data_IF_728410991813
#
_entry.id   IF_728410991813
#
_cell.length_a   1.000
_cell.length_b   1.000
_cell.length_c   1.000
_cell.angle_alpha   90.00
_cell.angle_beta   90.00
_cell.angle_gamma   90.00
#
_symmetry.space_group_name_H-M   'P 1'
#
loop_
_entity.id
_entity.type
_entity.pdbx_description
1 polymer ?
#
# COMPACT_ATOMS: atom_id res chain seq x y z
N UNK A 1 0.91 3.34 1.68
CA UNK A 1 0.45 3.47 1.03
C UNK A 1 0.92 2.97 -0.35
N UNK A 2 0.63 3.05 -1.52
CA UNK A 2 0.80 1.87 -2.50
C UNK A 2 0.75 2.81 -3.98
N UNK A 3 1.04 1.65 -5.28
CA UNK A 3 0.93 2.19 -6.20
C UNK A 3 1.49 3.37 -6.43
N UNK A 4 2.79 3.71 -6.44
CA UNK A 4 3.64 5.35 -6.53
C UNK A 4 3.21 5.08 -7.94
N UNK A 5 4.10 4.16 -8.59
CA UNK A 5 4.36 3.97 -10.18
C UNK A 5 5.39 5.66 -10.80
N UNK A 6 5.93 5.78 -9.90
CA UNK A 6 7.40 6.80 -10.46
C UNK A 6 6.58 8.33 -10.27
N UNK A 7 5.72 8.56 -10.12
CA UNK A 7 4.73 9.99 -9.78
C UNK A 7 5.88 10.95 -8.35
N UNK A 8 6.34 12.04 -9.08
CA UNK A 8 6.89 12.40 -7.74
C UNK A 8 6.20 13.27 -7.25
N UNK A 9 4.92 14.02 -7.82
CA UNK A 9 4.22 14.73 -7.43
C UNK A 9 3.43 14.00 -6.38
N UNK A 10 2.89 12.91 -6.66
CA UNK A 10 2.03 12.07 -5.83
C UNK A 10 2.72 11.83 -4.63
N UNK A 11 3.93 11.14 -4.87
CA UNK A 11 4.57 10.39 -3.82
C UNK A 11 4.81 11.63 -2.79
N UNK A 12 5.71 13.33 -3.51
CA UNK A 12 5.61 13.97 -2.18
C UNK A 12 4.45 14.61 -1.47
N UNK A 13 3.01 14.85 -1.92
CA UNK A 13 2.00 14.94 -1.60
C UNK A 13 1.52 13.80 -0.15
N UNK A 14 1.70 12.52 -0.79
CA UNK A 14 1.92 11.62 0.14
C UNK A 14 3.22 11.90 1.52
N UNK A 15 4.21 11.85 1.21
CA UNK A 15 5.17 12.50 2.24
C UNK A 15 4.43 13.28 3.05
N UNK A 16 4.15 14.40 2.58
CA UNK A 16 3.56 15.62 3.30
C UNK A 16 2.83 15.81 4.42
N UNK A 17 1.75 14.41 3.81
CA UNK A 17 0.98 13.75 4.81
C UNK A 17 1.41 13.10 6.01
N UNK A 18 2.14 12.13 5.54
CA UNK A 18 3.15 11.47 6.44
C UNK A 18 3.85 12.66 8.29
N UNK A 19 4.47 13.09 7.50
CA UNK A 19 5.04 14.17 8.07
C UNK A 19 3.65 15.33 8.81
N UNK A 20 2.94 15.56 8.49
CA UNK A 20 1.61 16.27 9.01
C UNK A 20 0.92 15.70 9.98
N UNK A 21 0.94 14.00 9.91
CA UNK A 21 0.32 13.18 10.73
C UNK A 21 1.06 12.49 11.72
N UNK A 22 2.45 13.00 11.48
CA UNK A 22 3.46 12.43 12.46
C UNK A 22 3.38 11.05 12.71
N UNK A 23 3.28 10.21 11.58
CA UNK A 23 3.30 9.00 11.06
C UNK A 23 4.94 8.54 11.45
N UNK A 24 5.01 7.31 12.28
CA UNK A 24 5.81 7.00 12.73
C UNK A 24 6.80 6.09 11.73
N UNK A 25 6.18 5.25 10.97
CA UNK A 25 6.78 4.37 10.24
C UNK A 25 5.69 4.62 8.50
N UNK A 26 6.35 4.16 7.62
CA UNK A 26 5.56 4.03 5.84
C UNK A 26 5.56 2.88 5.55
N UNK A 27 4.29 2.45 5.45
CA UNK A 27 4.22 0.40 4.71
C UNK A 27 3.82 1.43 3.65
N UNK A 28 4.47 0.84 2.50
CA UNK A 28 4.30 0.84 0.92
C UNK A 28 4.81 -0.71 0.19
N UNK A 29 3.24 -0.23 -0.31
CA UNK A 29 2.41 -1.86 -0.82
C UNK A 29 2.99 -2.24 -2.28
N UNK A 30 4.21 -2.11 -2.57
CA UNK A 30 4.88 -1.99 -3.85
C UNK A 30 4.41 -1.12 -4.64
N UNK A 31 5.00 -1.46 -6.58
CA UNK A 31 4.58 -0.54 -7.25
C UNK A 31 4.81 0.66 -6.78
N UNK A 32 6.39 0.70 -6.75
CA UNK A 32 7.10 1.91 -6.35
C UNK A 32 7.44 2.84 -7.63
N UNK A 33 8.55 2.61 -8.62
CA UNK A 33 9.14 3.62 -9.32
C UNK A 33 8.58 3.25 -11.14
N UNK A 34 8.29 1.92 -11.36
CA UNK A 34 7.92 1.90 -12.87
C UNK A 34 6.58 1.98 -12.79
N UNK A 35 5.71 2.88 -14.03
CA UNK A 35 4.63 3.03 -14.44
C UNK A 35 3.61 1.60 -14.59
N UNK A 36 4.45 0.67 -15.57
CA UNK A 36 3.97 -0.29 -15.92
C UNK A 36 3.72 -0.28 -17.23
N UNK A 37 3.26 -1.13 -17.92
CA UNK A 37 3.56 -0.90 -19.49
C UNK A 37 1.96 -1.09 -19.87
N UNK A 38 0.99 -1.20 -18.71
CA UNK A 38 -0.71 -1.11 -19.09
C UNK A 38 -1.09 0.04 -18.42
N UNK A 39 -0.10 0.98 -17.79
CA UNK A 39 -1.01 2.17 -17.33
C UNK A 39 -0.45 3.09 -18.23
N UNK A 40 -1.07 4.48 -18.26
CA UNK A 40 -0.87 6.13 -18.40
C UNK A 40 0.65 6.30 -17.76
N UNK A 41 1.22 7.27 -18.01
CA UNK A 41 2.42 7.92 -17.49
C UNK A 41 1.64 8.59 -16.31
N UNK A 42 1.52 8.44 -15.48
CA UNK A 42 1.40 9.35 -14.34
C UNK A 42 2.23 11.00 -13.78
N UNK A 43 1.14 12.05 -12.76
CA UNK A 43 2.03 13.38 -13.54
C UNK A 43 3.07 13.09 -12.70
N UNK A 44 4.02 14.19 -13.45
CA UNK A 44 5.50 14.31 -12.98
C UNK A 44 6.12 12.58 -12.62
N UNK A 45 6.34 12.41 -13.69
CA UNK A 45 6.83 10.84 -13.95
C UNK A 45 8.11 11.08 -13.78
N UNK A 46 8.77 10.87 -12.40
CA UNK A 46 10.05 11.23 -12.15
C UNK A 46 10.75 10.36 -11.03
N UNK A 47 11.16 8.62 -11.68
CA UNK A 47 11.22 7.58 -10.71
C UNK A 47 12.43 8.31 -9.58
N UNK A 48 13.81 8.98 -10.41
CA UNK A 48 14.66 9.33 -9.55
C UNK A 48 14.35 10.83 -8.13
N UNK A 49 13.65 11.25 -8.88
CA UNK A 49 12.82 12.39 -7.47
C UNK A 49 12.05 11.09 -6.62
N UNK A 50 11.64 10.41 -7.02
CA UNK A 50 10.87 9.37 -6.23
C UNK A 50 12.05 8.71 -5.15
N UNK A 51 13.34 8.50 -5.71
CA UNK A 51 14.46 7.36 -4.89
C UNK A 51 14.61 8.57 -3.88
N UNK A 52 15.03 9.69 -4.55
CA UNK A 52 15.55 10.56 -3.52
C UNK A 52 14.66 11.37 -2.74
N UNK A 53 13.68 11.12 -2.44
CA UNK A 53 12.30 11.12 -1.51
C UNK A 53 12.21 10.46 -0.21
N UNK A 54 12.23 9.02 -0.81
CA UNK A 54 11.92 8.31 -0.43
C UNK A 54 13.56 7.26 0.74
N UNK A 55 14.60 7.37 0.18
CA UNK A 55 15.65 6.87 0.63
C UNK A 55 16.39 7.60 1.91
N UNK A 56 16.30 8.62 2.20
CA UNK A 56 16.53 9.39 3.42
C UNK A 56 15.74 8.67 4.62
N UNK A 57 14.37 8.58 3.97
CA UNK A 57 13.42 7.55 5.00
C UNK A 57 13.70 6.31 5.45
N UNK A 58 14.29 5.23 4.99
CA UNK A 58 14.69 3.97 4.34
C UNK A 58 14.81 3.34 6.22
N UNK A 59 14.95 4.15 7.20
CA UNK A 59 15.10 3.09 7.74
C UNK A 59 13.74 3.23 9.45
N UNK A 60 12.59 4.40 8.50
CA UNK A 60 11.14 3.83 8.61
C UNK A 60 10.05 3.37 7.39
N UNK A 61 10.65 2.36 6.78
CA UNK A 61 9.88 1.97 5.74
C UNK A 61 10.16 0.44 5.57
N UNK A 62 8.79 0.11 5.45
CA UNK A 62 8.47 -1.43 5.87
C UNK A 62 8.10 -1.49 4.39
N UNK A 63 8.29 -2.37 3.06
CA UNK A 63 8.38 -2.49 1.64
C UNK A 63 7.40 -3.75 1.31
N UNK A 64 6.62 -4.52 0.77
CA UNK A 64 6.62 -5.37 -0.35
C UNK A 64 6.71 -4.80 -1.76
N UNK A 65 6.98 -6.25 -2.33
CA UNK A 65 7.09 -6.09 -4.12
C UNK A 65 5.74 -6.17 -4.30
N UNK A 66 6.12 -4.99 -5.78
CA UNK A 66 4.89 -5.27 -6.42
C UNK A 66 5.06 -5.52 -8.11
N UNK A 67 4.16 -5.95 -9.19
CA UNK A 67 4.21 -6.78 -10.12
C UNK A 67 5.01 -5.77 -10.84
N UNK A 68 5.51 -4.58 -10.51
CA UNK A 68 6.29 -3.21 -11.38
C UNK A 68 7.54 -3.11 -10.81
N UNK A 69 7.64 -3.81 -9.60
CA UNK A 69 8.99 -3.73 -8.84
C UNK A 69 10.13 -4.90 -9.49
N UNK A 70 11.38 -4.16 -9.74
CA UNK A 70 12.29 -5.12 -10.56
C UNK A 70 13.58 -5.34 -9.41
N UNK A 71 14.37 -5.87 -9.71
CA UNK A 71 15.68 -6.37 -9.15
C UNK A 71 16.30 -5.03 -9.27
N UNK A 72 16.16 -3.83 -10.28
CA UNK A 72 16.75 -2.67 -10.67
C UNK A 72 16.33 -1.91 -9.74
N UNK A 73 15.09 -1.82 -9.01
CA UNK A 73 14.61 -0.78 -7.92
C UNK A 73 15.37 -0.92 -6.54
N UNK A 74 15.71 -2.29 -6.76
CA UNK A 74 16.57 -2.71 -5.31
C UNK A 74 17.86 -1.94 -5.81
N UNK A 75 18.29 -1.81 -6.63
CA UNK A 75 19.93 -1.43 -6.57
C UNK A 75 19.97 0.35 -6.30
N UNK A 76 19.06 0.65 -6.48
CA UNK A 76 18.51 2.17 -6.30
C UNK A 76 17.95 2.91 -4.97
N UNK A 77 17.41 1.99 -4.99
CA UNK A 77 16.16 2.02 -3.33
C UNK A 77 17.28 1.89 -2.29
N UNK A 78 17.38 1.92 -1.15
CA UNK A 78 17.79 2.29 0.07
C UNK A 78 17.21 1.11 1.19
N UNK A 79 16.57 0.65 0.86
CA UNK A 79 15.45 -0.04 1.74
C UNK A 79 15.46 -1.27 1.06
N UNK A 80 15.00 -2.90 1.74
CA UNK A 80 14.32 -4.01 1.03
C UNK A 80 13.11 -3.94 0.53
N UNK A 81 12.98 -3.88 -0.50
CA UNK A 81 11.38 -3.91 -1.77
C UNK A 81 11.46 -5.15 -2.33
N UNK A 82 11.97 -6.09 -2.35
CA UNK A 82 11.73 -7.78 -3.25
C UNK A 82 11.47 -8.69 -2.33
N UNK A 83 10.50 -8.00 -1.01
CA UNK A 83 9.93 -9.29 -0.16
C UNK A 83 8.56 -9.26 -1.02
N UNK A 84 7.91 -10.50 -1.22
CA UNK A 84 6.60 -10.85 -1.64
C UNK A 84 5.41 -10.25 -0.47
N UNK A 85 5.72 -10.37 0.30
CA UNK A 85 5.31 -10.29 1.44
C UNK A 85 6.20 -9.67 2.87
N UNK A 86 5.68 -9.11 3.63
CA UNK A 86 6.27 -8.81 5.34
C UNK A 86 4.73 -9.08 6.49
N UNK A 87 5.77 -8.61 7.97
CA UNK A 87 4.36 -9.08 8.83
C UNK A 87 5.38 -7.67 9.82
N UNK A 88 3.83 -7.18 10.17
CA UNK A 88 4.64 -6.03 11.05
C UNK A 88 3.60 -6.24 11.95
N UNK A 89 4.53 -6.02 13.30
CA UNK A 89 3.47 -6.51 14.60
C UNK A 89 3.61 -4.94 14.93
N UNK A 90 2.19 -4.62 15.86
CA UNK A 90 2.41 -3.27 16.85
C UNK A 90 1.26 -3.62 17.59
N UNK A 91 1.94 -3.28 19.17
CA UNK A 91 0.80 -3.99 20.05
C UNK A 91 0.28 -5.13 20.15
N UNK A 92 0.43 -6.38 19.73
CA UNK A 92 -0.36 -7.46 19.83
C UNK A 92 -0.88 -7.57 18.60
N UNK A 93 -0.75 -6.44 17.50
CA UNK A 93 -2.00 -6.32 16.12
C UNK A 93 -0.78 -7.45 15.19
N UNK A 94 -0.89 -7.79 14.55
CA UNK A 94 -0.10 -8.69 13.26
C UNK A 94 -1.31 -8.40 12.22
N UNK A 95 -0.27 -7.60 11.77
CA UNK A 95 -0.38 -7.00 10.20
C UNK A 95 0.30 -7.49 9.01
N UNK A 96 -0.35 -8.65 8.05
CA UNK A 96 0.20 -8.56 6.91
C UNK A 96 0.00 -7.88 6.26
N UNK A 97 1.15 -7.88 4.86
CA UNK A 97 1.40 -7.24 4.25
C UNK A 97 1.54 -7.60 3.04
N UNK A 98 0.88 -7.61 1.80
CA UNK A 98 1.49 -7.72 0.43
C UNK A 98 1.10 -6.71 -0.52
N UNK A 99 1.56 -7.00 -1.92
CA UNK A 99 0.67 -5.97 -3.31
C UNK A 99 -0.47 -6.68 -3.35
N UNK A 100 -0.58 -8.10 -3.42
CA UNK A 100 -1.96 -8.28 -3.44
C UNK A 100 -2.18 -9.53 -4.93
N UNK A 101 -0.98 -8.84 -6.11
CA UNK A 101 -0.89 -10.15 -7.40
C UNK A 101 -0.56 -11.29 -6.90
N UNK A 102 0.15 -11.61 -6.04
CA UNK A 102 0.50 -12.85 -5.55
C UNK A 102 -0.11 -13.56 -4.34
N UNK A 103 -0.30 -12.55 -3.96
CA UNK A 103 -1.28 -13.28 -2.09
C UNK A 103 -2.31 -12.24 -2.52
N UNK A 104 -3.59 -12.23 -1.99
CA UNK A 104 -4.67 -11.67 -2.00
C UNK A 104 -5.14 -11.73 -0.85
N UNK A 105 -6.22 -10.67 -0.30
CA UNK A 105 -7.23 -10.91 0.91
C UNK A 105 -8.79 -11.80 -0.19
N UNK A 106 -9.38 -12.44 0.75
CA UNK A 106 -10.64 -13.07 0.51
C UNK A 106 -11.48 -11.76 0.07
N UNK A 107 -12.62 -12.19 -0.61
CA UNK A 107 -13.83 -10.85 -0.93
C UNK A 107 -14.54 -10.64 0.42
N UNK A 108 -15.10 -9.50 0.52
CA UNK A 108 -16.27 -9.11 1.80
C UNK A 108 -17.35 -9.90 2.27
N UNK A 109 -17.67 -10.55 0.86
CA UNK A 109 -18.97 -11.82 1.34
C UNK A 109 -18.45 -13.26 0.68
N UNK A 110 -17.64 -13.20 0.65
CA UNK A 110 -17.13 -14.36 -0.41
C UNK A 110 -15.67 -14.92 0.31
N UNK A 111 -15.29 -16.54 -0.43
CA UNK A 111 -14.06 -17.08 -0.45
C UNK A 111 -13.47 -16.56 -1.26
N UNK A 112 -13.46 -15.97 -2.42
CA UNK A 112 -13.09 -15.76 -3.25
C UNK A 112 -11.56 -14.87 -3.02
N UNK A 113 -10.96 -15.14 -4.16
CA UNK A 113 -9.74 -13.42 -3.78
C UNK A 113 -10.01 -12.39 -5.30
N UNK A 114 -9.96 -11.26 -4.08
CA UNK A 114 -10.03 -10.02 -4.94
C UNK A 114 -9.31 -9.61 -6.31
N UNK A 115 -8.14 -10.25 -5.91
CA UNK A 115 -7.49 -10.00 -7.65
C UNK A 115 -7.56 -11.69 -8.44
N UNK A 116 -7.95 -11.61 -8.92
CA UNK A 116 -7.97 -12.77 -9.87
C UNK A 116 -5.99 -13.90 -10.24
N UNK A 117 -6.23 -14.76 -10.23
CA UNK A 117 -5.21 -15.52 -10.15
C UNK A 117 -4.43 -15.07 -8.89
N UNK A 118 -4.92 -14.95 -7.90
CA UNK A 118 -3.72 -14.67 -6.81
C UNK A 118 -4.09 -15.81 -6.01
N UNK A 119 -3.60 -16.01 -4.91
CA UNK A 119 -3.88 -16.82 -3.62
C UNK A 119 -4.44 -15.95 -2.53
N UNK A 120 -5.00 -16.71 -1.89
CA UNK A 120 -5.73 -16.71 -0.25
C UNK A 120 -4.74 -17.70 0.77
N UNK A 121 -4.08 -17.05 1.55
CA UNK A 121 -3.44 -17.74 2.38
C UNK A 121 -4.19 -17.92 3.89
N UNK A 122 -4.14 -19.23 4.81
CA UNK A 122 -4.45 -19.00 5.83
C UNK A 122 -3.96 -17.83 6.93
N UNK A 123 -4.34 -17.20 7.35
CA UNK A 123 -3.64 -15.80 7.91
C UNK A 123 -3.88 -16.45 9.20
N UNK A 124 -3.88 -17.07 10.37
CA UNK A 124 -4.16 -17.32 11.60
C UNK A 124 -3.36 -16.70 12.46
N UNK A 125 -4.33 -15.52 13.45
CA UNK A 125 -3.63 -15.36 14.44
C UNK A 125 -3.77 -13.79 13.93
N UNK A 126 -3.82 -13.55 12.68
CA UNK A 126 -3.43 -12.18 11.94
C UNK A 126 -4.92 -11.29 12.13
N UNK A 127 -4.76 -9.93 12.61
CA UNK A 127 -5.94 -9.15 12.34
C UNK A 127 -5.77 -8.10 11.18
N UNK A 128 -5.06 -8.12 10.53
CA UNK A 128 -5.39 -6.65 8.87
C UNK A 128 -4.13 -7.50 7.99
N UNK A 129 -5.22 -7.44 6.94
CA UNK A 129 -4.70 -7.54 6.03
C UNK A 129 -4.61 -6.29 4.92
N UNK A 130 -2.94 -5.98 4.64
CA UNK A 130 -3.06 -4.73 3.39
C UNK A 130 -2.71 -4.90 2.24
N UNK A 131 -3.05 -4.68 1.76
CA UNK A 131 -2.77 -4.60 0.59
C UNK A 131 -3.08 -3.28 -0.97
N UNK A 132 -2.42 -3.62 -2.00
CA UNK A 132 -2.50 -2.41 -3.14
C UNK A 132 -2.76 -2.89 -4.47
N UNK A 133 -2.26 -3.08 -5.84
CA UNK A 133 -2.69 -3.59 -7.10
C UNK A 133 -3.68 -3.07 -7.70
N UNK A 134 -4.78 -3.04 -7.20
CA UNK A 134 -6.11 -2.91 -7.60
C UNK A 134 -6.33 -1.06 -7.64
N UNK A 135 -5.59 -0.17 -6.81
CA UNK A 135 -5.70 1.13 -7.33
C UNK A 135 -7.11 1.65 -6.68
N UNK A 136 -7.73 1.02 -6.17
CA UNK A 136 -9.33 0.70 -5.21
C UNK A 136 -9.13 1.05 -3.91
N UNK A 137 -9.69 2.24 -3.12
CA UNK A 137 -9.45 2.04 -1.85
C UNK A 137 -10.74 1.29 -1.56
N UNK A 138 -10.28 0.01 -0.50
CA UNK A 138 -11.17 -0.55 0.17
C UNK A 138 -11.06 -0.79 1.68
N UNK A 139 -11.87 -1.24 2.33
CA UNK A 139 -11.65 -1.35 3.97
C UNK A 139 -12.91 -1.60 4.70
N UNK A 140 -13.03 -2.91 4.59
CA UNK A 140 -14.09 -3.79 5.23
C UNK A 140 -13.13 -4.75 6.21
N UNK A 141 -14.43 -5.85 6.95
CA UNK A 141 -14.00 -6.86 7.54
C UNK A 141 -14.46 -8.32 6.90
N UNK A 142 -13.73 -9.01 6.49
CA UNK A 142 -13.75 -10.40 5.69
C UNK A 142 -14.71 -11.70 6.44
N UNK A 143 -14.99 -12.71 5.89
CA UNK A 143 -15.84 -13.58 6.74
C UNK A 143 -14.69 -14.09 8.18
N UNK A 144 -13.70 -14.04 8.10
CA UNK A 144 -12.91 -14.85 9.17
C UNK A 144 -12.70 -13.03 10.21
N UNK A 145 -13.12 -12.40 10.04
CA UNK A 145 -13.05 -11.51 10.95
C UNK A 145 -11.71 -10.27 10.50
N UNK A 146 -10.83 -10.54 9.66
CA UNK A 146 -10.09 -10.05 9.61
C UNK A 146 -10.22 -8.80 8.88
N UNK A 147 -9.22 -7.65 9.34
CA UNK A 147 -9.40 -5.67 8.77
C UNK A 147 -8.85 -6.15 7.71
N UNK A 148 -9.43 -6.14 6.55
CA UNK A 148 -8.81 -5.82 5.14
C UNK A 148 -8.99 -4.09 4.46
N UNK A 149 -7.58 -3.44 4.33
CA UNK A 149 -7.01 -2.30 4.05
C UNK A 149 -6.44 -2.53 2.34
N UNK A 150 -6.83 -2.00 1.44
CA UNK A 150 -6.90 -1.65 0.25
C UNK A 150 -6.42 -0.20 0.52
N UNK A 151 -5.61 0.89 0.41
CA UNK A 151 -5.37 2.23 0.65
C UNK A 151 -6.07 3.36 -0.97
N UNK A 152 -6.00 2.31 -1.90
CA UNK A 152 -6.12 2.58 -3.56
C UNK A 152 -4.03 2.85 -3.77
N UNK A 153 -4.59 3.89 -4.93
CA UNK A 153 -3.05 3.92 -5.12
C UNK A 153 -2.99 5.87 -5.27
N UNK A 154 -1.89 6.08 -4.79
CA UNK A 154 -1.32 7.55 -4.91
C UNK A 154 -1.15 8.53 -5.66
N UNK A 155 -0.79 7.71 -7.15
CA UNK A 155 -0.69 8.50 -8.25
C UNK A 155 -1.59 8.23 -9.75
N UNK A 156 -2.38 6.75 -9.54
CA UNK A 156 -2.91 6.39 -10.93
C UNK A 156 -4.18 5.41 -9.88
N UNK A 157 -5.43 5.70 -9.01
CA UNK A 157 -6.72 5.59 -8.92
C UNK A 157 -7.50 5.37 -10.23
N UNK A 158 -8.43 4.65 -9.85
CA UNK A 158 -9.30 3.74 -10.74
C UNK A 158 -10.52 3.39 -10.53
N UNK A 159 -11.03 3.51 -10.99
CA UNK A 159 -12.96 3.39 -10.83
C UNK A 159 -13.60 4.13 -9.94
N UNK A 160 -12.85 5.58 -9.92
CA UNK A 160 -13.88 6.68 -9.37
C UNK A 160 -13.30 7.03 -7.61
N UNK A 161 -12.43 6.14 -7.62
CA UNK A 161 -11.46 5.94 -6.43
C UNK A 161 -10.53 7.35 -6.03
N UNK A 162 -10.51 8.28 -5.32
CA UNK A 162 -9.69 8.96 -5.21
C UNK A 162 -8.83 8.31 -4.73
N UNK A 163 -7.33 9.40 -5.48
CA UNK A 163 -5.83 9.04 -5.21
C UNK A 163 -5.66 9.39 -3.27
N UNK A 164 -5.37 8.29 -2.80
CA UNK A 164 -4.79 8.41 -1.28
C UNK A 164 -3.88 7.15 -0.74
N UNK A 165 -4.43 7.45 0.52
CA UNK A 165 -3.15 6.73 1.26
C UNK A 165 -4.02 5.92 2.44
N UNK A 166 -3.51 4.91 3.17
CA UNK A 166 -4.32 4.40 4.71
C UNK A 166 -3.71 4.98 6.00
N UNK A 167 -4.22 5.03 6.99
CA UNK A 167 -3.39 5.36 8.45
C UNK A 167 -3.96 4.30 9.12
N UNK A 168 -3.21 3.48 9.96
CA UNK A 168 -3.44 2.57 11.23
C UNK A 168 -2.44 3.29 11.69
N UNK A 169 -3.60 3.35 12.95
CA UNK A 169 -3.28 4.00 14.45
C UNK A 169 -4.37 3.39 15.73
N UNK A 170 -3.95 2.83 16.93
CA UNK A 170 -4.51 2.28 17.83
C UNK A 170 -5.58 0.97 17.77
N UNK A 171 -5.38 0.33 16.80
CA UNK A 171 -6.59 -0.18 16.01
C UNK A 171 -7.20 -0.10 15.22
N UNK A 172 -7.23 1.47 14.89
CA UNK A 172 -8.33 2.14 13.70
C UNK A 172 -7.77 2.12 12.85
N UNK A 173 -7.94 1.89 11.10
CA UNK A 173 -7.90 2.07 10.10
C UNK A 173 -8.52 3.15 9.19
N UNK A 174 -7.66 4.25 8.76
CA UNK A 174 -8.82 5.57 8.14
C UNK A 174 -7.93 5.77 6.51
N UNK A 175 -9.07 5.60 5.98
CA UNK A 175 -8.55 5.85 4.25
C UNK A 175 -8.52 7.70 4.07
N UNK A 176 -7.53 8.01 3.62
CA UNK A 176 -7.14 9.28 3.12
C UNK A 176 -7.25 9.68 1.91
N UNK A 177 -7.86 11.07 1.06
CA UNK A 177 -7.57 11.18 -0.15
C UNK A 177 -6.13 12.08 0.27
N UNK A 178 -5.50 12.70 -0.86
CA UNK A 178 -4.17 12.83 -0.69
C UNK A 178 -3.81 14.08 -0.46
N UNK A 179 -5.80 15.10 -0.06
CA UNK A 179 -5.45 16.42 0.52
C UNK A 179 -5.52 15.76 1.80
N UNK A 180 -5.31 14.69 2.45
CA UNK A 180 -5.90 15.06 4.00
C UNK A 180 -6.95 14.65 4.44
N UNK A 181 -8.10 14.61 3.59
CA UNK A 181 -9.75 14.69 3.53
C UNK A 181 -9.66 13.12 3.73
N UNK A 182 -10.70 12.52 5.30
CA UNK A 182 -10.59 11.34 5.68
C UNK A 182 -11.84 10.87 5.06
N UNK A 183 -11.63 9.22 4.51
CA UNK A 183 -12.87 9.06 3.44
C UNK A 183 -13.87 7.82 4.55
N UNK A 184 -12.96 6.79 5.02
CA UNK A 184 -13.52 5.62 5.97
C UNK A 184 -12.58 5.59 6.70
N UNK A 185 -13.57 5.23 8.23
CA UNK A 185 -12.80 4.64 9.41
C UNK A 185 -13.25 3.43 9.79
N UNK A 186 -12.56 1.98 10.13
CA UNK A 186 -12.89 0.58 10.36
C UNK A 186 -11.89 0.68 11.96
N UNK A 187 -12.68 0.09 13.37
CA UNK A 187 -12.10 -0.58 14.17
C UNK A 187 -12.17 -1.95 14.40
N UNK A 188 -10.94 -2.03 14.48
CA UNK A 188 -10.62 -4.09 14.78
C UNK A 188 -9.98 -4.56 16.27
#
# INVERSE_FOLDING_TARGET
MSDIHGSASACEKALNQFEAMKCDEIILLGDVLYHGPRNPLPDAYDPKAVCAMLNPLAGRIIACRGNCDSEVDQMVLSFPVQADYAYVVDDGVRIFVSHGHIYSPAEEAGDEPIVGGSRILPLDGTAVELFGHIHIQMLYKNKAGIAVCNPGSVSLPKNGSPAGFAVYENRLITLYALDGSGQKTLAF
#
